data_IF_779573948355
#
_entry.id   IF_779573948355
#
_cell.length_a   1.000
_cell.length_b   1.000
_cell.length_c   1.000
_cell.angle_alpha   90.00
_cell.angle_beta   90.00
_cell.angle_gamma   90.00
#
_symmetry.space_group_name_H-M   'P 1'
#
loop_
_entity.id
_entity.type
_entity.pdbx_description
1 polymer ?
#
# COMPACT_ATOMS: atom_id res chain seq x y z
N UNK A 1 -0.25 -5.14 -9.08
CA UNK A 1 0.38 -5.67 -7.72
C UNK A 1 -0.16 -6.24 -6.76
N UNK A 2 -0.54 -7.46 -5.93
CA UNK A 2 -0.88 -7.97 -5.25
C UNK A 2 0.34 -8.71 -4.35
N UNK A 3 -0.28 -8.82 -2.80
CA UNK A 3 0.47 -9.62 -1.69
C UNK A 3 -0.21 -10.00 -0.80
N UNK A 4 0.29 -10.74 0.09
CA UNK A 4 -0.68 -11.93 1.18
C UNK A 4 -0.05 -11.28 2.69
N UNK A 5 -0.28 -10.47 3.42
CA UNK A 5 0.47 -9.97 4.08
C UNK A 5 -0.34 -10.67 5.74
N UNK A 6 0.80 -11.92 6.17
CA UNK A 6 0.53 -12.95 6.75
C UNK A 6 0.75 -12.62 8.00
N UNK A 7 1.78 -11.44 8.58
CA UNK A 7 1.88 -11.21 10.10
C UNK A 7 2.58 -9.69 9.59
N UNK A 8 2.41 -8.50 11.67
CA UNK A 8 2.83 -7.38 10.97
C UNK A 8 3.31 -7.10 12.34
N UNK A 9 4.75 -6.92 13.15
CA UNK A 9 4.93 -6.23 14.09
C UNK A 9 3.96 -5.37 14.24
N UNK A 10 3.63 -5.02 15.86
CA UNK A 10 3.10 -3.77 16.18
C UNK A 10 4.10 -3.46 16.72
N UNK A 11 4.67 -2.38 16.25
CA UNK A 11 5.84 -1.57 16.60
C UNK A 11 5.30 0.22 16.70
N UNK A 12 4.05 0.41 15.96
CA UNK A 12 3.42 1.42 16.43
C UNK A 12 1.89 1.20 15.56
N UNK A 13 1.18 2.10 16.11
CA UNK A 13 -0.62 1.72 15.45
C UNK A 13 -0.40 2.24 14.25
N UNK A 14 0.31 2.73 14.19
CA UNK A 14 0.39 3.58 12.50
C UNK A 14 1.77 2.80 11.47
N UNK A 15 2.68 1.71 11.94
CA UNK A 15 3.44 0.99 11.53
C UNK A 15 2.68 0.30 10.44
N UNK A 16 3.24 0.34 9.03
CA UNK A 16 2.90 -0.34 7.72
C UNK A 16 3.25 -1.02 7.20
N UNK A 17 2.28 -2.17 6.17
CA UNK A 17 3.13 -3.10 5.26
C UNK A 17 2.05 -2.89 4.33
N UNK A 18 2.28 -3.32 2.85
CA UNK A 18 1.85 -3.48 1.91
C UNK A 18 2.47 -3.52 0.55
N UNK A 19 1.30 -2.75 -0.32
CA UNK A 19 2.07 -2.89 -1.93
C UNK A 19 1.98 -1.20 -2.06
N UNK A 20 2.84 -1.05 -2.93
CA UNK A 20 3.03 0.26 -3.46
C UNK A 20 3.59 0.60 -4.68
N UNK A 21 2.91 1.18 -5.68
CA UNK A 21 3.68 1.74 -7.36
C UNK A 21 4.15 3.05 -7.03
N UNK A 22 5.26 3.19 -7.76
CA UNK A 22 6.50 4.19 -7.31
C UNK A 22 6.68 4.89 -8.81
N UNK A 23 6.79 6.60 -8.79
CA UNK A 23 7.22 6.65 -10.29
C UNK A 23 8.88 6.31 -10.54
N UNK A 24 9.44 6.63 -8.86
CA UNK A 24 11.04 5.93 -8.96
C UNK A 24 11.63 5.74 -7.46
N UNK A 25 12.94 5.80 -7.08
CA UNK A 25 13.44 5.54 -6.04
C UNK A 25 13.77 6.40 -4.76
N UNK A 26 13.61 7.86 -5.58
CA UNK A 26 13.66 8.72 -4.80
C UNK A 26 12.44 8.86 -3.82
N UNK A 27 13.10 9.42 -2.41
CA UNK A 27 12.42 9.47 -1.20
C UNK A 27 11.18 10.45 -1.27
N UNK A 28 11.10 11.30 -2.10
CA UNK A 28 10.57 12.04 -2.35
C UNK A 28 8.98 11.86 -3.31
N UNK A 29 9.18 10.66 -4.04
CA UNK A 29 8.71 10.13 -5.23
C UNK A 29 6.83 9.99 -5.35
N UNK A 30 6.49 10.72 -6.32
CA UNK A 30 4.99 10.33 -6.56
C UNK A 30 4.96 9.08 -5.97
N UNK A 31 3.77 8.72 -5.53
CA UNK A 31 3.09 7.18 -5.47
C UNK A 31 1.81 6.96 -5.15
N UNK A 32 1.44 5.55 -5.35
CA UNK A 32 -0.12 5.38 -4.36
C UNK A 32 0.21 3.90 -4.11
N UNK A 33 0.01 3.54 -2.85
CA UNK A 33 0.21 2.84 -2.12
C UNK A 33 -1.28 2.12 -1.24
N UNK A 34 -1.39 0.82 -1.11
CA UNK A 34 -2.12 0.28 0.04
C UNK A 34 -1.38 -0.69 1.55
N UNK A 35 -1.97 -0.10 2.66
CA UNK A 35 -1.05 -0.45 3.39
C UNK A 35 -1.94 -1.25 4.73
N UNK A 36 -1.80 -2.35 5.69
CA UNK A 36 -2.48 -2.32 6.48
C UNK A 36 -1.33 -1.71 8.23
N UNK A 37 -2.38 -1.53 8.96
CA UNK A 37 -1.34 -1.28 10.23
C UNK A 37 -2.26 -2.11 11.20
N UNK A 38 -1.33 -1.95 12.47
CA UNK A 38 -1.82 -2.38 13.61
C UNK A 38 -2.75 -1.80 14.16
N UNK A 39 -3.10 -1.06 14.56
CA UNK A 39 -3.90 -0.26 15.25
C UNK A 39 -4.90 0.89 14.53
N UNK A 40 -5.18 0.81 13.11
CA UNK A 40 -5.67 2.28 12.32
C UNK A 40 -5.90 1.34 11.04
N UNK A 41 -6.24 0.01 10.95
CA UNK A 41 -7.17 -0.52 9.72
C UNK A 41 -5.87 -0.28 8.17
N UNK A 42 -7.09 -0.56 7.37
CA UNK A 42 -6.18 -0.65 5.97
C UNK A 42 -6.48 0.82 5.33
N UNK A 43 -5.44 1.39 5.20
CA UNK A 43 -5.13 2.98 4.79
C UNK A 43 -4.73 3.18 3.02
N UNK A 44 -4.98 3.82 2.45
CA UNK A 44 -4.67 3.75 0.86
C UNK A 44 -3.88 5.39 1.14
N UNK A 45 -2.38 5.47 0.72
CA UNK A 45 -1.92 6.24 0.74
C UNK A 45 -1.42 6.88 -0.33
N UNK A 46 -0.91 7.95 -0.79
CA UNK A 46 -0.53 8.84 -1.94
C UNK A 46 0.23 10.04 -1.79
N UNK A 47 0.92 10.55 -2.82
CA UNK A 47 1.69 11.51 -3.37
C UNK A 47 1.65 11.79 -4.37
N UNK A 48 1.06 13.01 -4.79
CA UNK A 48 1.09 13.59 -5.97
C UNK A 48 2.04 14.10 -7.11
N UNK A 49 3.15 14.60 -6.23
CA UNK A 49 4.43 15.34 -7.26
C UNK A 49 5.48 15.23 -6.27
N UNK A 50 6.61 15.27 -6.49
CA UNK A 50 7.74 15.17 -6.11
C UNK A 50 8.03 16.18 -5.24
N UNK A 51 8.10 15.34 -3.45
CA UNK A 51 8.94 16.16 -2.42
C UNK A 51 7.22 16.75 -1.97
N UNK A 52 6.07 16.36 -2.39
CA UNK A 52 4.53 17.26 -1.78
C UNK A 52 4.74 15.97 -0.66
N UNK A 53 3.59 16.51 0.27
CA UNK A 53 2.94 15.77 1.20
C UNK A 53 2.27 14.27 0.67
N UNK A 54 2.88 13.33 1.29
CA UNK A 54 1.53 12.38 1.53
C UNK A 54 0.25 12.59 2.15
N UNK A 55 -0.60 12.47 0.92
CA UNK A 55 -2.71 12.11 1.35
C UNK A 55 -3.06 10.82 1.81
N UNK A 56 -3.76 10.88 2.61
CA UNK A 56 -4.32 9.41 3.10
C UNK A 56 -5.96 9.74 2.08
N UNK A 57 -6.07 8.67 1.31
CA UNK A 57 -7.22 8.77 0.57
C UNK A 57 -8.40 8.01 1.36
N UNK A 58 -8.33 7.33 1.63
CA UNK A 58 -9.43 6.26 2.32
C UNK A 58 -8.66 5.60 3.05
N UNK A 59 -9.31 5.05 4.65
CA UNK A 59 -9.16 4.23 5.30
C UNK A 59 -10.52 3.29 5.64
N UNK A 60 -10.19 1.93 6.15
CA UNK A 60 -10.91 1.02 6.66
C UNK A 60 -10.61 0.69 7.63
N UNK A 61 -11.51 -0.33 8.00
CA UNK A 61 -11.26 -1.55 9.12
C UNK A 61 -10.55 -3.08 8.41
N UNK A 62 -10.10 -3.42 9.18
CA UNK A 62 -8.49 -4.41 8.94
C UNK A 62 -7.50 -4.55 9.25
N UNK A 63 -6.99 -6.03 9.56
CA UNK A 63 -6.04 -6.12 10.08
C UNK A 63 -5.37 -7.48 9.49
N UNK A 64 -4.14 -8.03 9.46
CA UNK A 64 -3.52 -8.79 9.42
C UNK A 64 -4.23 -10.40 9.68
N UNK A 65 -4.05 -11.35 8.89
CA UNK A 65 -3.99 -11.82 7.50
C UNK A 65 -4.83 -11.01 6.50
N UNK A 66 -4.78 -10.36 5.39
CA UNK A 66 -5.41 -9.86 4.78
C UNK A 66 -4.60 -9.86 2.71
N UNK A 67 -4.88 -9.78 2.10
CA UNK A 67 -4.33 -9.85 0.94
C UNK A 67 -4.68 -8.48 0.40
N UNK A 68 -3.82 -8.03 -0.12
CA UNK A 68 -3.82 -6.09 -0.58
C UNK A 68 -3.83 -6.09 -2.31
N UNK A 69 -4.02 -5.26 -2.82
CA UNK A 69 -3.78 -5.39 -4.59
C UNK A 69 -3.60 -3.77 -5.04
N UNK A 70 -3.07 -3.50 -5.57
CA UNK A 70 -2.79 -2.03 -6.57
C UNK A 70 -3.49 -2.43 -8.00
N UNK A 71 -4.22 -2.11 -8.41
CA UNK A 71 -4.17 -1.83 -9.98
C UNK A 71 -3.91 -0.11 -10.65
N UNK A 72 -3.19 -1.07 -12.09
CA UNK A 72 -3.20 0.39 -12.82
C UNK A 72 -3.90 0.27 -14.12
N UNK A 73 -4.75 1.59 -14.18
CA UNK A 73 -5.07 1.51 -15.86
C UNK A 73 -5.16 3.08 -16.18
N UNK A 74 -4.24 3.01 -16.98
CA UNK A 74 -3.43 4.41 -17.92
C UNK A 74 -3.04 5.04 -16.22
N UNK A 75 -3.35 6.12 -16.35
CA UNK A 75 -3.33 6.60 -15.30
C UNK A 75 -4.25 6.53 -13.60
N UNK A 76 -4.87 5.61 -13.88
CA UNK A 76 -6.09 5.57 -12.79
C UNK A 76 -5.40 4.30 -11.54
N UNK A 77 -5.13 4.63 -10.21
CA UNK A 77 -4.87 3.58 -9.37
C UNK A 77 -6.25 3.21 -9.07
N UNK A 78 -6.25 2.15 -8.45
CA UNK A 78 -7.60 1.33 -7.49
C UNK A 78 -6.79 0.69 -6.65
N UNK A 79 -7.45 0.29 -5.71
CA UNK A 79 -7.05 -0.92 -4.59
C UNK A 79 -8.27 -1.73 -4.13
N UNK A 80 -7.79 -2.85 -4.35
CA UNK A 80 -8.84 -4.48 -3.93
C UNK A 80 -8.21 -5.05 -2.24
N UNK A 81 -8.93 -5.34 -1.63
CA UNK A 81 -9.21 -6.41 -0.76
C UNK A 81 -9.82 -8.17 -1.04
N UNK A 82 -8.76 -8.97 -0.13
CA UNK A 82 -9.58 -9.81 -0.24
C UNK A 82 -9.03 -10.85 1.01
N UNK A 83 -9.96 -11.61 1.09
CA UNK A 83 -9.92 -12.74 2.59
C UNK A 83 -9.26 -13.87 2.13
N UNK A 84 -9.41 -14.71 0.99
CA UNK A 84 -8.49 -15.51 0.45
C UNK A 84 -7.84 -15.23 -0.94
N UNK A 85 -7.94 -14.81 -1.47
CA UNK A 85 -6.83 -14.11 -2.64
C UNK A 85 -7.05 -14.45 -3.97
N UNK A 86 -8.78 -15.01 -3.87
CA UNK A 86 -9.25 -15.49 -5.13
C UNK A 86 -10.67 -14.17 -5.63
N UNK A 87 -11.21 -14.11 -4.20
CA UNK A 87 -12.33 -12.66 -4.57
C UNK A 87 -11.61 -11.66 -4.11
N UNK A 88 -11.98 -10.58 -5.27
CA UNK A 88 -11.36 -9.70 -4.59
C UNK A 88 -12.26 -8.49 -4.75
N UNK A 89 -12.54 -7.54 -4.10
CA UNK A 89 -13.55 -6.46 -3.45
C UNK A 89 -12.68 -4.86 -3.96
N UNK A 90 -13.40 -4.05 -4.74
CA UNK A 90 -13.22 -3.20 -4.72
C UNK A 90 -13.46 -2.57 -3.76
N UNK A 91 -11.86 -1.40 -2.48
CA UNK A 91 -12.00 -0.47 -2.30
C UNK A 91 -12.72 0.92 -2.40
N UNK A 92 -13.85 0.78 -1.95
CA UNK A 92 -14.98 2.13 -2.11
C UNK A 92 -13.96 3.33 -1.76
N UNK A 93 -14.06 4.60 -2.56
CA UNK A 93 -13.44 5.53 -2.88
C UNK A 93 -11.65 5.61 -2.84
N UNK A 94 -11.32 4.43 -3.05
CA UNK A 94 -9.59 4.34 -3.15
C UNK A 94 -9.35 4.88 -4.53
N UNK A 95 -9.98 4.61 -5.58
CA UNK A 95 -9.97 4.97 -7.19
C UNK A 95 -9.04 6.30 -7.22
N UNK A 96 -8.27 6.77 -7.88
CA UNK A 96 -8.09 7.94 -8.07
C UNK A 96 -6.87 8.99 -9.84
N UNK A 97 -6.92 9.43 -9.99
CA UNK A 97 -5.71 9.72 -10.96
C UNK A 97 -4.52 10.29 -10.48
N UNK A 98 -3.48 10.04 -11.06
CA UNK A 98 -2.10 10.45 -10.70
C UNK A 98 -1.49 10.21 -12.02
N UNK A 99 -0.50 11.49 -12.42
CA UNK A 99 0.58 11.72 -13.64
C UNK A 99 1.67 11.12 -12.69
N UNK A 100 1.92 10.18 -13.21
CA UNK A 100 3.32 9.20 -12.79
C UNK A 100 4.04 8.85 -14.36
N UNK A 101 4.89 9.64 -14.22
CA UNK A 101 5.67 9.31 -16.09
C UNK A 101 6.55 8.28 -15.99
N UNK A 102 6.85 7.65 -17.13
CA UNK A 102 7.44 7.15 -17.47
C UNK A 102 7.65 5.09 -17.07
N UNK A 103 8.29 4.50 -16.45
CA UNK A 103 8.37 2.98 -16.03
C UNK A 103 8.08 3.12 -14.64
N UNK A 104 6.64 2.51 -14.68
CA UNK A 104 6.36 3.12 -12.45
C UNK A 104 6.67 1.40 -12.07
N UNK A 105 7.50 1.62 -10.94
CA UNK A 105 7.69 0.68 -9.81
C UNK A 105 7.00 0.27 -9.20
N UNK A 106 6.68 -1.13 -8.79
CA UNK A 106 6.09 -1.87 -8.36
C UNK A 106 6.86 -2.74 -7.20
N UNK A 107 6.44 -2.66 -5.81
CA UNK A 107 6.87 -3.65 -5.06
C UNK A 107 6.40 -3.36 -3.42
N UNK A 108 6.70 -4.08 -2.40
CA UNK A 108 6.34 -4.12 -1.12
C UNK A 108 6.92 -3.13 0.09
N UNK A 109 5.90 -2.45 0.46
CA UNK A 109 6.76 -1.37 1.42
C UNK A 109 6.64 -1.46 2.98
N UNK A 110 7.09 -1.68 3.95
CA UNK A 110 7.12 -1.58 5.24
C UNK A 110 7.89 -0.59 6.07
N UNK A 111 7.30 0.24 6.61
CA UNK A 111 8.10 0.80 8.00
C UNK A 111 6.84 0.67 9.66
N UNK A 112 8.53 0.66 10.04
CA UNK A 112 7.90 0.24 11.55
C UNK A 112 7.47 1.72 12.57
N UNK A 113 7.01 2.96 11.86
CA UNK A 113 6.91 4.09 11.93
C UNK A 113 7.02 4.23 13.54
N UNK A 114 8.25 3.59 13.88
CA UNK A 114 9.12 4.04 15.60
C UNK A 114 10.51 3.76 15.05
N UNK A 115 11.39 5.21 15.10
CA UNK A 115 12.63 5.56 15.23
C UNK A 115 13.79 4.40 16.07
N UNK A 116 14.38 3.65 15.57
CA UNK A 116 15.04 2.69 16.23
C UNK A 116 14.36 1.05 16.66
N UNK A 117 13.12 0.93 15.86
CA UNK A 117 12.26 0.23 16.17
C UNK A 117 12.54 -0.54 14.86
N UNK A 118 13.05 -1.98 14.94
CA UNK A 118 13.07 -2.73 13.73
C UNK A 118 11.14 -3.38 13.26
N UNK A 119 10.84 -3.22 12.23
CA UNK A 119 9.35 -3.90 12.51
C UNK A 119 9.79 -5.41 11.65
N UNK A 120 8.81 -6.48 11.78
CA UNK A 120 9.37 -7.64 11.24
C UNK A 120 7.85 -7.81 10.74
N UNK A 121 8.07 -8.61 9.27
CA UNK A 121 6.47 -8.48 8.31
C UNK A 121 6.74 -9.64 7.58
N UNK A 122 5.43 -10.87 7.23
CA UNK A 122 5.74 -11.77 6.48
C UNK A 122 4.81 -11.66 5.48
N UNK A 123 5.41 -11.40 4.14
CA UNK A 123 4.55 -12.02 2.77
C UNK A 123 4.56 -13.08 2.55
N UNK A 124 3.55 -13.51 1.11
CA UNK A 124 3.55 -14.19 0.89
C UNK A 124 2.67 -14.24 -0.40
N UNK A 125 2.59 -15.43 -1.59
CA UNK A 125 1.71 -15.23 -2.29
C UNK A 125 1.86 -13.38 -3.73
N UNK A 126 3.40 -12.79 -3.24
CA UNK A 126 3.30 -11.78 -4.09
C UNK A 126 3.25 -12.18 -5.80
N UNK A 127 2.51 -11.23 -6.32
CA UNK A 127 2.35 -11.73 -7.69
C UNK A 127 2.23 -10.11 -8.42
N UNK A 128 3.21 -10.00 -9.73
CA UNK A 128 3.37 -8.65 -10.33
C UNK A 128 2.02 -8.86 -11.72
N UNK A 129 1.66 -8.17 -12.02
CA UNK A 129 0.94 -7.70 -13.72
C UNK A 129 1.55 -7.48 -14.57
#
# INVERSE_FOLDING_TARGET
MSAHILSQSNTDGWAKAGVMLRQSTDAGSPYYAVLVTPGHGIVVQYRTSQGASAGQKVIIAGTVPTYLKVTRTGNTYSTYTSSDGTTWTLLAGSSMTLNMSGSILEGLAVTSHNTGTLSTVTFDTVSTT
#
